data_IF_653254266784
#
_entry.id   IF_653254266784
#
_cell.length_a   1.000
_cell.length_b   1.000
_cell.length_c   1.000
_cell.angle_alpha   90.00
_cell.angle_beta   90.00
_cell.angle_gamma   90.00
#
_symmetry.space_group_name_H-M   'P 1'
#
loop_
_entity.id
_entity.type
_entity.pdbx_description
1 polymer ?
#
# COMPACT_ATOMS: atom_id res chain seq x y z
N UNK A 1 -54.71 -30.76 -22.68
CA UNK A 1 -54.98 -29.66 -22.90
C UNK A 1 -53.84 -28.78 -22.28
N UNK A 2 -53.19 -28.10 -23.29
CA UNK A 2 -52.27 -27.05 -23.46
C UNK A 2 -50.88 -27.15 -22.19
N UNK A 3 -49.77 -27.42 -22.98
CA UNK A 3 -48.35 -27.11 -22.80
C UNK A 3 -48.46 -25.75 -21.97
N UNK A 4 -47.39 -26.24 -20.82
CA UNK A 4 -46.55 -24.88 -19.97
C UNK A 4 -45.36 -24.68 -20.75
N UNK A 5 -44.97 -23.79 -21.45
CA UNK A 5 -43.78 -22.96 -22.08
C UNK A 5 -42.96 -22.93 -21.06
N UNK A 6 -41.13 -23.52 -22.02
CA UNK A 6 -40.12 -23.02 -21.60
C UNK A 6 -40.03 -21.17 -21.63
N UNK A 7 -39.58 -21.06 -20.32
CA UNK A 7 -39.08 -19.43 -20.97
C UNK A 7 -37.41 -19.06 -20.94
N UNK A 8 -37.01 -19.33 -21.95
CA UNK A 8 -35.41 -19.06 -21.57
C UNK A 8 -35.39 -17.29 -21.74
N UNK A 9 -34.90 -16.74 -20.71
CA UNK A 9 -34.38 -14.89 -20.82
C UNK A 9 -33.00 -15.40 -20.73
N UNK A 10 -32.29 -15.06 -21.90
CA UNK A 10 -30.87 -15.12 -21.42
C UNK A 10 -30.20 -13.32 -20.91
N UNK A 11 -30.02 -13.34 -20.04
CA UNK A 11 -28.76 -12.52 -19.24
C UNK A 11 -27.58 -12.32 -19.70
N UNK A 12 -27.33 -11.89 -21.07
CA UNK A 12 -26.41 -11.41 -21.61
C UNK A 12 -25.67 -10.47 -20.46
N UNK A 13 -25.01 -10.94 -19.59
CA UNK A 13 -23.89 -10.47 -18.92
C UNK A 13 -22.70 -9.41 -19.65
N UNK A 14 -22.86 -8.21 -20.15
CA UNK A 14 -22.05 -7.41 -20.61
C UNK A 14 -21.08 -7.16 -19.62
N UNK A 15 -20.02 -7.86 -19.08
CA UNK A 15 -18.63 -7.62 -18.38
C UNK A 15 -18.09 -6.17 -18.53
N UNK A 16 -18.24 -5.20 -18.35
CA UNK A 16 -17.52 -4.21 -19.20
C UNK A 16 -16.09 -4.17 -18.31
N UNK A 17 -15.18 -4.94 -19.04
CA UNK A 17 -13.74 -4.91 -18.64
C UNK A 17 -13.06 -3.24 -18.75
N UNK A 18 -12.96 -2.94 -17.45
CA UNK A 18 -12.74 -1.41 -16.73
C UNK A 18 -11.07 -2.28 -16.97
N UNK A 19 -10.17 -2.19 -17.99
CA UNK A 19 -9.44 -2.10 -18.25
C UNK A 19 -8.26 -1.03 -18.10
N UNK A 20 -8.23 -0.98 -16.32
CA UNK A 20 -7.28 0.53 -15.76
C UNK A 20 -6.08 0.00 -16.51
N UNK A 21 -5.85 1.19 -17.33
CA UNK A 21 -4.46 1.20 -17.86
C UNK A 21 -3.09 1.62 -16.67
N UNK A 22 -2.70 0.33 -16.30
CA UNK A 22 -1.06 1.00 -15.86
C UNK A 22 -0.37 1.36 -16.35
N UNK A 23 -0.06 2.53 -16.31
CA UNK A 23 0.52 3.64 -16.79
C UNK A 23 1.99 2.94 -15.67
N UNK A 24 2.72 3.01 -16.84
CA UNK A 24 4.46 1.86 -16.35
C UNK A 24 5.20 2.84 -15.69
N UNK A 25 5.69 2.56 -15.01
CA UNK A 25 6.65 3.35 -13.26
C UNK A 25 7.30 4.65 -14.62
N UNK A 26 7.41 5.85 -14.10
CA UNK A 26 8.05 6.89 -14.52
C UNK A 26 9.47 6.24 -14.64
N UNK A 27 9.97 6.54 -15.57
CA UNK A 27 11.18 7.02 -15.82
C UNK A 27 12.33 7.65 -14.64
N UNK A 28 13.20 6.94 -14.28
CA UNK A 28 14.31 7.56 -13.28
C UNK A 28 15.23 8.08 -14.14
N UNK A 29 15.41 9.75 -13.24
CA UNK A 29 16.93 10.19 -14.00
C UNK A 29 18.44 9.82 -13.45
N UNK A 30 18.44 9.72 -12.31
CA UNK A 30 19.91 9.68 -11.72
C UNK A 30 20.03 8.38 -11.57
N UNK A 31 19.37 7.14 -11.49
CA UNK A 31 19.44 5.61 -11.08
C UNK A 31 18.54 4.82 -11.89
N UNK A 32 19.41 3.81 -12.01
CA UNK A 32 18.58 2.86 -12.71
C UNK A 32 18.00 1.76 -11.69
N UNK A 33 16.77 1.02 -12.23
CA UNK A 33 16.41 0.07 -10.95
C UNK A 33 17.04 -1.23 -11.07
N UNK A 34 17.58 -1.76 -10.01
CA UNK A 34 18.66 -3.03 -9.88
C UNK A 34 17.95 -4.06 -9.60
N UNK A 35 19.05 -5.00 -8.47
CA UNK A 35 18.66 -5.70 -7.46
C UNK A 35 17.28 -5.13 -6.56
N UNK A 36 16.30 -5.80 -6.47
CA UNK A 36 14.87 -5.20 -5.37
C UNK A 36 16.26 -5.83 -4.46
N UNK A 37 15.72 -4.84 -3.21
CA UNK A 37 15.77 -4.77 -1.58
C UNK A 37 14.95 -5.26 -1.23
N UNK A 38 14.00 -4.70 -1.37
CA UNK A 38 12.62 -4.96 -0.31
C UNK A 38 12.00 -4.78 -1.23
N UNK A 39 9.98 -5.22 -1.29
CA UNK A 39 8.79 -5.17 -1.46
C UNK A 39 7.95 -5.13 -0.08
N UNK A 40 7.51 -4.34 -0.31
CA UNK A 40 5.70 -4.47 0.47
C UNK A 40 4.68 -4.23 0.03
N UNK A 41 3.12 -4.91 -0.27
CA UNK A 41 2.41 -4.53 -0.38
C UNK A 41 1.21 -4.04 0.63
N UNK A 42 1.86 -4.45 2.28
CA UNK A 42 0.85 -4.33 2.78
C UNK A 42 -0.55 -5.55 2.86
N UNK A 43 -0.61 -6.31 2.22
CA UNK A 43 -1.66 -6.91 2.02
C UNK A 43 -1.99 -7.66 3.23
N UNK A 44 -1.06 -8.16 4.07
CA UNK A 44 -1.01 -8.48 5.81
C UNK A 44 -0.50 -7.34 6.51
N UNK A 45 -0.88 -6.81 7.86
CA UNK A 45 -0.61 -6.18 8.71
C UNK A 45 1.11 -6.29 9.22
N UNK A 46 1.83 -5.81 9.02
CA UNK A 46 3.04 -5.79 8.77
C UNK A 46 4.01 -6.07 10.74
N UNK A 47 4.67 -6.83 11.04
CA UNK A 47 5.04 -6.74 12.29
C UNK A 47 5.91 -5.40 12.96
N UNK A 48 5.60 -5.29 13.74
CA UNK A 48 6.22 -3.60 14.26
C UNK A 48 7.78 -4.22 14.66
N UNK A 49 8.73 -3.83 13.91
CA UNK A 49 10.35 -4.15 14.65
C UNK A 49 10.28 -4.07 16.44
N UNK A 50 10.95 -5.33 16.56
CA UNK A 50 11.53 -5.19 17.66
C UNK A 50 12.72 -5.18 18.24
N UNK A 51 13.57 -3.97 18.85
CA UNK A 51 15.10 -4.31 19.41
C UNK A 51 15.20 -5.15 20.44
N UNK A 52 16.44 -5.93 20.57
CA UNK A 52 16.98 -6.21 21.94
C UNK A 52 17.58 -4.68 22.63
N UNK A 53 17.57 -4.63 24.12
CA UNK A 53 17.97 -3.17 24.33
C UNK A 53 19.83 -3.13 24.28
N UNK A 54 19.93 -1.69 23.93
CA UNK A 54 21.49 -1.80 23.64
C UNK A 54 21.67 -1.67 22.03
N UNK A 55 21.02 -2.77 21.55
CA UNK A 55 21.29 -2.83 19.91
C UNK A 55 20.57 -2.35 18.35
N UNK A 56 21.24 -2.22 17.81
CA UNK A 56 20.82 -0.97 16.63
C UNK A 56 19.83 -2.00 15.97
N UNK A 57 18.13 -1.10 15.34
CA UNK A 57 17.33 -1.96 14.94
C UNK A 57 17.20 -2.76 13.20
N UNK A 58 17.53 -3.88 13.23
CA UNK A 58 18.52 -3.63 11.74
C UNK A 58 17.11 -5.06 10.72
N UNK A 59 15.54 -4.88 11.46
CA UNK A 59 14.75 -5.48 10.79
C UNK A 59 13.33 -5.02 10.53
N UNK A 60 12.70 -5.00 10.03
CA UNK A 60 11.25 -4.53 10.19
C UNK A 60 10.59 -3.57 10.24
N UNK A 61 9.47 -3.41 10.20
CA UNK A 61 8.99 -2.16 10.02
C UNK A 61 8.57 -1.01 11.48
N UNK A 62 9.36 -0.22 11.47
CA UNK A 62 9.18 1.02 13.11
C UNK A 62 8.16 1.99 12.96
N UNK A 63 7.26 1.57 13.64
CA UNK A 63 5.97 2.37 13.97
C UNK A 63 6.16 3.25 15.04
N UNK A 64 6.38 4.65 14.62
CA UNK A 64 6.52 5.22 15.86
C UNK A 64 5.24 6.43 16.08
N UNK A 65 5.07 7.20 17.19
CA UNK A 65 3.77 7.48 17.47
C UNK A 65 3.01 8.63 16.32
N UNK A 66 1.33 8.42 16.67
CA UNK A 66 0.37 8.00 15.76
C UNK A 66 -0.51 6.85 15.79
N UNK A 67 -1.43 6.78 15.18
CA UNK A 67 -2.13 6.03 14.91
C UNK A 67 -1.94 4.94 13.78
N UNK A 68 -1.92 4.05 13.46
CA UNK A 68 -1.63 3.01 12.85
C UNK A 68 -2.88 1.47 12.16
N UNK A 69 -3.26 1.88 11.36
CA UNK A 69 -4.59 0.77 10.78
C UNK A 69 -3.60 0.20 9.49
N UNK A 70 -4.16 -1.14 9.10
CA UNK A 70 -3.89 -2.06 8.05
C UNK A 70 -5.35 -1.92 7.35
N UNK A 71 -5.79 -1.33 6.45
CA UNK A 71 -6.79 -1.31 5.64
C UNK A 71 -6.74 -1.44 4.21
N UNK A 72 -7.66 -2.07 3.56
CA UNK A 72 -8.19 -2.00 2.35
C UNK A 72 -6.46 -2.04 1.72
N UNK A 73 -5.98 -3.17 2.63
CA UNK A 73 -4.88 -3.61 1.69
C UNK A 73 -3.29 -2.63 1.46
N UNK A 74 -3.65 -1.60 2.35
CA UNK A 74 -2.51 -0.27 2.64
C UNK A 74 -2.24 0.07 4.30
N UNK A 75 -1.41 0.34 4.45
CA UNK A 75 -0.80 0.79 5.35
C UNK A 75 -1.05 2.23 5.61
N UNK A 76 -2.26 2.62 6.87
CA UNK A 76 -2.18 4.19 7.39
C UNK A 76 -2.09 4.80 7.99
N UNK A 77 -1.34 5.38 8.41
CA UNK A 77 -0.62 5.98 9.71
C UNK A 77 -1.43 7.92 9.66
N UNK A 78 -1.93 7.59 10.59
CA UNK A 78 -2.57 9.27 11.42
C UNK A 78 -1.82 9.98 12.24
N UNK A 79 -1.19 11.12 12.48
CA UNK A 79 -1.41 11.63 13.53
C UNK A 79 -2.11 11.84 14.42
N UNK A 80 -2.24 12.03 16.05
CA UNK A 80 -2.44 11.91 16.69
C UNK A 80 -2.33 13.46 17.46
N UNK A 81 -3.16 14.21 17.95
CA UNK A 81 -3.58 15.47 18.11
C UNK A 81 -2.37 15.88 19.47
N UNK A 82 -2.40 14.87 20.31
CA UNK A 82 -1.22 14.58 21.69
C UNK A 82 0.16 14.65 20.99
N UNK A 83 0.40 13.83 20.04
CA UNK A 83 2.11 13.72 19.34
C UNK A 83 2.45 15.04 18.79
N UNK A 84 1.75 15.87 18.82
CA UNK A 84 2.19 17.37 18.12
C UNK A 84 2.90 17.18 16.74
N UNK A 85 2.90 15.80 16.05
CA UNK A 85 3.54 16.07 15.40
C UNK A 85 3.29 14.41 14.46
N UNK A 86 3.23 14.04 13.22
CA UNK A 86 2.85 13.51 12.39
C UNK A 86 3.19 11.71 12.68
N UNK A 87 2.46 11.06 11.86
CA UNK A 87 2.77 9.27 12.51
C UNK A 87 3.77 9.09 11.44
N UNK A 88 5.42 8.38 12.04
CA UNK A 88 6.22 7.78 11.66
C UNK A 88 6.57 6.38 11.49
N UNK A 89 6.29 6.11 10.24
CA UNK A 89 6.56 4.55 9.79
C UNK A 89 8.51 4.46 9.19
N UNK A 90 9.51 3.54 9.65
CA UNK A 90 10.84 3.49 9.29
C UNK A 90 11.43 1.92 8.92
N UNK A 91 11.66 1.75 8.00
CA UNK A 91 12.42 0.31 7.52
C UNK A 91 13.58 0.38 7.25
N UNK A 92 14.41 -0.03 8.35
CA UNK A 92 15.79 0.01 8.44
C UNK A 92 16.47 -0.79 7.39
N UNK A 93 16.78 -0.40 6.32
CA UNK A 93 18.09 -1.03 5.13
C UNK A 93 18.90 0.04 5.06
N UNK A 94 20.07 -0.78 5.42
CA UNK A 94 21.16 -0.04 4.51
C UNK A 94 21.17 -0.12 3.12
N UNK A 95 21.67 0.79 2.34
CA UNK A 95 21.41 0.80 1.12
C UNK A 95 22.25 2.44 0.73
N UNK A 96 22.99 2.72 -0.44
CA UNK A 96 23.23 3.27 -1.08
C UNK A 96 22.86 3.91 -2.90
N UNK A 97 22.52 4.84 -3.49
CA UNK A 97 22.17 5.12 -5.38
C UNK A 97 20.78 3.79 -5.18
N UNK A 98 19.67 3.73 -4.52
CA UNK A 98 18.47 3.08 -4.96
C UNK A 98 17.62 4.09 -5.55
N UNK A 99 16.41 3.31 -6.29
CA UNK A 99 14.94 4.45 -6.45
C UNK A 99 13.91 3.40 -5.71
N UNK A 100 13.46 4.11 -4.81
CA UNK A 100 12.11 4.15 -4.11
C UNK A 100 11.17 4.44 -4.49
N UNK A 101 9.85 3.18 -4.72
CA UNK A 101 8.56 3.36 -5.14
C UNK A 101 7.92 3.17 -4.49
N UNK A 102 6.70 3.90 -3.92
CA UNK A 102 5.35 3.89 -3.43
C UNK A 102 4.24 4.59 -4.42
N UNK A 103 2.97 3.54 -3.63
CA UNK A 103 2.18 4.51 -3.91
C UNK A 103 1.60 5.21 -2.41
N UNK A 104 1.18 6.04 -2.56
CA UNK A 104 0.35 7.39 -1.62
C UNK A 104 -0.82 8.25 -1.97
N UNK A 105 -1.82 7.45 -1.00
CA UNK A 105 -2.82 8.67 -0.79
C UNK A 105 -2.78 9.33 0.83
N UNK A 106 -3.11 10.62 -0.04
CA UNK A 106 -3.40 11.70 0.90
C UNK A 106 -5.03 12.07 1.35
N UNK A 107 -5.27 11.40 2.79
CA UNK A 107 -6.73 11.43 3.06
C UNK A 107 -7.21 13.06 4.08
N UNK A 108 -7.96 13.20 3.88
CA UNK A 108 -8.58 14.68 4.86
C UNK A 108 -7.42 15.79 4.88
N UNK A 109 -6.61 15.94 3.91
CA UNK A 109 -6.08 17.49 3.03
C UNK A 109 -6.60 18.54 2.37
N UNK A 110 -6.57 19.18 3.14
CA UNK A 110 -7.15 21.09 2.45
C UNK A 110 -7.10 20.90 1.00
N UNK A 111 -7.96 20.34 0.25
CA UNK A 111 -8.19 20.73 -0.76
C UNK A 111 -8.32 22.51 -1.17
N UNK A 112 -7.20 22.96 -2.20
CA UNK A 112 -7.49 24.03 -2.81
C UNK A 112 -7.62 24.47 -3.51
#
# INVERSE_FOLDING_TARGET
MKHLLTFLAGASAFAVALSSAVAGDPDTLLAQRGKLLVSEDFSSPVEAAKAAPGKPWTAGWRLRPGQWEFVDGAMKGTELAADKHGAVARYPLKFQNVVIQYDVRLDGCRQT
#
